data_IF_323557793527
#
_entry.id   IF_323557793527
#
_cell.length_a   1.000
_cell.length_b   1.000
_cell.length_c   1.000
_cell.angle_alpha   90.00
_cell.angle_beta   90.00
_cell.angle_gamma   90.00
#
_symmetry.space_group_name_H-M   'P 1'
#
loop_
_entity.id
_entity.type
_entity.pdbx_description
1 polymer ?
#
# COMPACT_ATOMS: atom_id res chain seq x y z
N UNK A 1 -2.70 3.80 -23.47
CA UNK A 1 -2.55 3.55 -21.71
C UNK A 1 -3.67 2.27 -21.41
N UNK A 2 -2.83 0.85 -20.91
CA UNK A 2 -3.66 -0.03 -20.62
C UNK A 2 -3.87 -0.45 -18.92
N UNK A 3 -5.12 -0.71 -18.82
CA UNK A 3 -5.48 -1.40 -17.55
C UNK A 3 -5.81 -2.93 -17.12
N UNK A 4 -5.12 -3.53 -16.19
CA UNK A 4 -5.32 -4.60 -15.56
C UNK A 4 -5.44 -4.67 -14.02
N UNK A 5 -7.26 -5.51 -13.71
CA UNK A 5 -7.25 -5.79 -12.75
C UNK A 5 -6.75 -6.96 -12.23
N UNK A 6 -6.22 -7.18 -11.18
CA UNK A 6 -5.80 -8.45 -10.60
C UNK A 6 -6.49 -8.85 -9.45
N UNK A 7 -7.49 -9.88 -9.84
CA UNK A 7 -7.76 -10.90 -8.85
C UNK A 7 -6.99 -12.02 -8.25
N UNK A 8 -6.65 -12.42 -7.15
CA UNK A 8 -6.15 -13.56 -6.51
C UNK A 8 -7.21 -14.40 -5.87
N UNK A 9 -7.10 -15.26 -6.38
CA UNK A 9 -7.91 -16.57 -5.31
C UNK A 9 -7.49 -17.96 -5.75
N UNK A 10 -6.59 -18.68 -4.41
CA UNK A 10 -6.10 -19.51 -4.71
C UNK A 10 -6.46 -20.76 -4.59
N UNK A 11 -8.39 -20.79 -4.21
CA UNK A 11 -9.15 -21.87 -3.66
C UNK A 11 -8.65 -21.88 -1.70
N UNK A 12 -8.08 -21.66 -1.13
CA UNK A 12 -7.74 -21.58 0.19
C UNK A 12 -8.66 -20.52 1.28
N UNK A 13 -9.74 -20.65 1.81
CA UNK A 13 -10.53 -19.80 2.87
C UNK A 13 -10.06 -18.47 3.37
N UNK A 14 -8.71 -18.87 3.57
CA UNK A 14 -7.54 -17.85 4.18
C UNK A 14 -7.32 -17.05 3.63
N UNK A 15 -6.99 -17.28 2.36
CA UNK A 15 -6.84 -16.49 1.40
C UNK A 15 -7.81 -15.43 1.06
N UNK A 16 -7.60 -13.88 1.70
CA UNK A 16 -8.77 -12.79 1.34
C UNK A 16 -8.08 -12.37 -0.29
N UNK A 17 -9.32 -12.01 -0.36
CA UNK A 17 -9.32 -11.51 -1.72
C UNK A 17 -8.68 -10.06 -2.12
N UNK A 18 -7.29 -9.85 -2.42
CA UNK A 18 -7.38 -8.20 -2.29
C UNK A 18 -7.10 -7.68 -3.46
N UNK A 19 -7.22 -6.80 -3.54
CA UNK A 19 -7.48 -5.93 -4.65
C UNK A 19 -6.44 -5.10 -4.93
N UNK A 20 -5.74 -5.41 -6.48
CA UNK A 20 -4.84 -4.71 -7.19
C UNK A 20 -5.11 -4.44 -8.50
N UNK A 21 -5.16 -3.25 -9.03
CA UNK A 21 -5.35 -2.36 -10.25
C UNK A 21 -4.19 -2.22 -10.71
N UNK A 22 -3.31 -2.62 -11.79
CA UNK A 22 -2.52 -1.61 -12.62
C UNK A 22 -2.90 -0.89 -13.97
N UNK A 23 -2.54 0.49 -13.89
CA UNK A 23 -2.78 1.29 -14.97
C UNK A 23 -1.49 1.44 -15.05
N UNK A 24 -1.20 1.44 -16.82
CA UNK A 24 0.48 1.17 -17.63
C UNK A 24 0.27 1.70 -18.76
N UNK A 25 1.57 2.87 -19.05
CA UNK A 25 1.52 2.84 -20.51
C UNK A 25 3.46 2.37 -20.77
N UNK A 26 3.92 2.62 -21.77
CA UNK A 26 5.30 2.38 -22.09
C UNK A 26 6.85 2.63 -20.91
N UNK A 27 6.03 3.67 -19.95
CA UNK A 27 7.09 4.15 -19.54
C UNK A 27 7.01 4.30 -18.05
N UNK A 28 5.07 4.22 -17.41
CA UNK A 28 4.86 4.31 -15.95
C UNK A 28 3.85 3.10 -16.19
N UNK A 29 4.05 2.88 -14.89
CA UNK A 29 2.79 2.09 -13.97
C UNK A 29 2.36 2.85 -12.85
N UNK A 30 0.99 2.73 -12.36
CA UNK A 30 0.42 3.27 -11.09
C UNK A 30 0.18 1.78 -10.63
N UNK A 31 0.00 1.25 -9.39
CA UNK A 31 -0.07 0.02 -8.84
C UNK A 31 -1.28 0.77 -7.84
N UNK A 32 -2.65 0.36 -8.03
CA UNK A 32 -3.46 1.08 -7.23
C UNK A 32 -4.40 -0.41 -6.12
N UNK A 33 -3.56 0.22 -5.35
CA UNK A 33 -3.61 -1.18 -4.04
C UNK A 33 -2.42 -2.47 -4.52
N UNK A 34 -2.01 -3.21 -3.49
CA UNK A 34 -1.32 -4.13 -3.50
C UNK A 34 -1.89 -4.99 -2.34
N UNK A 35 -2.94 -5.55 -2.13
CA UNK A 35 -4.05 -6.26 -0.91
C UNK A 35 -3.05 -7.56 -0.48
N UNK A 36 -2.33 -8.10 -1.82
CA UNK A 36 -1.76 -9.79 -1.49
C UNK A 36 -0.46 -9.62 -1.73
N UNK A 37 0.41 -10.39 -0.91
CA UNK A 37 1.97 -10.61 -1.16
C UNK A 37 1.96 -10.98 -2.92
N UNK A 38 1.07 -11.76 -3.39
CA UNK A 38 0.93 -12.66 -4.91
C UNK A 38 0.69 -11.43 -5.90
N UNK A 39 -0.10 -10.15 -5.48
CA UNK A 39 0.05 -9.42 -6.21
C UNK A 39 1.27 -8.35 -6.37
N UNK A 40 2.09 -8.81 -5.58
CA UNK A 40 3.74 -8.24 -5.46
C UNK A 40 4.01 -8.84 -6.09
N UNK A 41 4.22 -9.78 -6.15
CA UNK A 41 5.04 -11.00 -6.94
C UNK A 41 4.63 -11.10 -8.41
N UNK A 42 2.98 -10.77 -8.63
CA UNK A 42 2.63 -10.35 -9.99
C UNK A 42 3.37 -9.51 -10.55
N UNK A 43 3.44 -8.04 -9.72
CA UNK A 43 3.60 -6.66 -9.97
C UNK A 43 5.37 -6.79 -10.41
N UNK A 44 5.89 -7.48 -9.53
CA UNK A 44 7.48 -7.87 -10.19
C UNK A 44 7.41 -8.47 -11.24
N UNK A 45 6.92 -9.74 -11.51
CA UNK A 45 7.14 -10.21 -12.95
C UNK A 45 6.80 -9.44 -14.28
N UNK A 46 5.67 -8.56 -14.30
CA UNK A 46 5.21 -7.60 -14.78
C UNK A 46 5.68 -6.73 -15.28
N UNK A 47 6.79 -6.04 -14.07
CA UNK A 47 7.89 -4.95 -14.70
C UNK A 47 9.45 -5.76 -15.05
N UNK A 48 9.63 -7.25 -14.82
CA UNK A 48 10.82 -7.49 -15.33
C UNK A 48 10.26 -8.28 -16.78
N UNK A 49 9.16 -8.31 -17.28
CA UNK A 49 8.66 -8.46 -18.76
C UNK A 49 8.90 -7.00 -19.77
N UNK A 50 8.44 -6.03 -18.84
CA UNK A 50 7.89 -4.37 -19.18
C UNK A 50 9.24 -3.63 -18.72
N UNK A 51 10.65 -4.03 -19.65
CA UNK A 51 11.69 -3.50 -19.34
C UNK A 51 11.63 -1.59 -19.53
N UNK A 52 11.03 -1.13 -20.32
CA UNK A 52 10.74 0.11 -20.60
C UNK A 52 9.96 0.81 -19.10
N UNK A 53 9.17 0.00 -18.75
CA UNK A 53 8.82 1.02 -17.43
C UNK A 53 9.78 1.03 -16.47
N UNK A 54 9.92 2.65 -15.94
CA UNK A 54 10.98 2.95 -15.00
C UNK A 54 10.02 3.85 -13.94
N UNK A 55 9.11 4.45 -14.24
CA UNK A 55 8.48 5.25 -13.20
C UNK A 55 7.31 4.47 -12.15
N UNK A 56 7.07 4.60 -11.38
CA UNK A 56 6.30 4.01 -10.23
C UNK A 56 5.46 4.54 -9.16
N UNK A 57 4.33 4.39 -9.31
CA UNK A 57 3.32 5.18 -8.60
C UNK A 57 2.28 4.11 -7.77
N UNK A 58 3.03 3.87 -5.96
CA UNK A 58 1.91 3.34 -5.45
C UNK A 58 1.08 3.73 -5.02
N UNK A 59 -0.54 3.71 -5.09
CA UNK A 59 -1.49 4.43 -4.68
C UNK A 59 -2.35 3.17 -3.65
N UNK A 60 -2.28 3.57 -2.25
CA UNK A 60 -2.68 2.71 -1.36
C UNK A 60 -3.91 3.82 -0.69
N UNK A 61 -5.35 3.28 -1.21
CA UNK A 61 -6.45 3.99 -1.08
C UNK A 61 -6.64 3.75 0.19
N UNK A 62 -6.87 2.45 1.56
CA UNK A 62 -7.34 2.68 2.63
C UNK A 62 -5.85 1.76 3.39
N UNK A 63 -6.11 1.48 4.72
CA UNK A 63 -5.45 0.51 5.52
C UNK A 63 -6.11 -0.82 5.81
N UNK A 64 -7.19 -0.81 5.08
CA UNK A 64 -7.16 -2.84 5.48
C UNK A 64 -6.38 -3.46 4.81
N UNK A 65 -6.28 -5.07 5.40
CA UNK A 65 -5.29 -5.52 4.76
C UNK A 65 -5.11 -6.17 3.74
N UNK A 66 -6.41 -6.26 3.15
CA UNK A 66 -6.80 -7.00 1.84
C UNK A 66 -6.25 -5.83 0.78
N UNK A 67 -6.17 -4.15 1.17
CA UNK A 67 -5.75 -3.40 0.21
C UNK A 67 -4.05 -2.93 0.39
N UNK A 68 -3.37 -3.19 1.57
CA UNK A 68 -2.27 -3.10 1.84
C UNK A 68 -1.36 -4.04 2.03
N UNK A 69 -1.07 -4.90 2.46
CA UNK A 69 -0.67 -6.09 2.77
C UNK A 69 1.27 -6.46 1.94
N UNK A 70 0.31 -6.41 0.62
CA UNK A 70 1.30 -6.67 -0.40
C UNK A 70 2.43 -5.51 -0.20
N UNK A 71 2.14 -4.40 -0.14
CA UNK A 71 2.61 -2.78 -0.18
C UNK A 71 4.37 -2.77 0.03
N UNK A 72 4.86 -3.24 1.46
CA UNK A 72 5.78 -3.65 1.39
C UNK A 72 6.67 -4.43 0.74
N UNK A 73 6.28 -5.85 0.82
CA UNK A 73 7.22 -6.46 -0.29
C UNK A 73 7.49 -6.11 -1.60
N UNK A 74 6.12 -5.32 -2.02
CA UNK A 74 6.50 -4.61 -3.32
C UNK A 74 7.76 -3.77 -3.26
N UNK A 75 7.82 -2.99 -2.27
CA UNK A 75 8.39 -2.08 -1.36
C UNK A 75 10.34 -2.43 -1.89
N UNK A 76 10.11 -3.39 -0.77
CA UNK A 76 11.18 -4.16 -0.72
C UNK A 76 12.10 -4.30 -2.26
N UNK A 77 11.52 -5.04 -2.82
CA UNK A 77 12.11 -5.54 -4.15
C UNK A 77 12.46 -4.66 -4.97
N UNK A 78 11.32 -3.35 -5.36
CA UNK A 78 11.85 -2.30 -5.85
C UNK A 78 13.16 -1.32 -5.23
N UNK A 79 13.38 -0.99 -4.29
CA UNK A 79 14.10 -0.87 -3.11
C UNK A 79 16.02 -1.16 -3.85
N UNK A 80 15.88 -2.65 -4.24
CA UNK A 80 17.14 -3.04 -4.83
C UNK A 80 17.21 -3.52 -6.39
N UNK A 81 16.46 -2.20 -7.01
CA UNK A 81 16.51 -1.90 -8.20
C UNK A 81 16.86 -0.30 -8.71
N UNK A 82 18.03 -0.11 -8.68
CA UNK A 82 18.57 1.53 -8.99
C UNK A 82 17.45 2.38 -10.16
N UNK A 83 16.83 1.23 -11.05
CA UNK A 83 16.41 1.70 -12.36
C UNK A 83 15.19 2.42 -12.09
N UNK A 84 14.00 2.28 -10.94
CA UNK A 84 13.24 2.63 -10.66
C UNK A 84 12.75 4.12 -9.70
N UNK A 85 11.91 4.25 -10.34
CA UNK A 85 11.74 6.10 -9.75
C UNK A 85 9.98 5.66 -9.17
N UNK A 86 10.15 5.95 -7.40
CA UNK A 86 9.38 5.22 -7.04
C UNK A 86 8.60 6.10 -6.08
N UNK A 87 7.17 6.62 -6.18
CA UNK A 87 6.04 7.47 -5.39
C UNK A 87 5.08 6.85 -5.03
N UNK A 88 5.34 7.17 -3.30
CA UNK A 88 4.01 6.11 -3.01
C UNK A 88 2.57 7.39 -2.03
N UNK A 89 1.75 7.23 -2.48
CA UNK A 89 0.20 7.67 -1.58
C UNK A 89 -0.60 6.81 -1.14
N UNK A 90 -0.38 7.90 -0.04
CA UNK A 90 -1.62 7.31 1.39
C UNK A 90 -2.10 8.38 1.37
N UNK A 91 -3.32 7.75 2.92
CA UNK A 91 -3.97 9.03 3.20
C UNK A 91 -3.40 9.56 4.45
N UNK A 92 -3.94 10.62 4.70
CA UNK A 92 -2.66 11.20 6.14
C UNK A 92 -3.53 10.91 7.37
N UNK A 93 -2.95 9.18 8.08
CA UNK A 93 -3.58 8.76 8.85
C UNK A 93 -3.63 10.02 10.49
N UNK A 94 -2.43 10.77 10.33
CA UNK A 94 -1.89 11.38 11.83
C UNK A 94 -3.23 12.22 11.62
N UNK A 95 -3.44 12.76 11.01
CA UNK A 95 -4.78 13.61 10.51
C UNK A 95 -5.54 13.62 10.72
N UNK A 96 -6.04 12.16 10.68
CA UNK A 96 -7.07 11.52 10.51
C UNK A 96 -7.49 11.09 12.30
N UNK A 97 -6.53 10.54 12.83
CA UNK A 97 -6.73 10.31 13.90
C UNK A 97 -6.94 11.10 15.38
N UNK A 98 -6.15 12.31 14.72
CA UNK A 98 -6.43 13.48 15.66
C UNK A 98 -7.80 13.83 15.24
N UNK A 99 -8.46 14.23 14.13
CA UNK A 99 -9.75 14.59 13.84
C UNK A 99 -10.90 14.06 14.82
N UNK A 100 -10.64 12.27 14.41
CA UNK A 100 -11.25 11.31 15.01
C UNK A 100 -11.73 11.17 16.64
N UNK A 101 -10.61 11.53 17.46
CA UNK A 101 -10.14 11.84 18.42
C UNK A 101 -10.95 13.03 18.80
N UNK A 102 -10.86 13.89 18.86
CA UNK A 102 -11.42 15.21 18.92
C UNK A 102 -12.81 15.38 18.94
N UNK A 103 -13.43 14.07 18.10
CA UNK A 103 -14.88 14.19 17.93
C UNK A 103 -15.54 12.70 18.84
N UNK A 104 -14.53 12.01 19.13
CA UNK A 104 -14.97 10.70 20.45
C UNK A 104 -14.66 10.88 21.74
N UNK A 105 -13.70 11.76 22.00
CA UNK A 105 -13.49 11.68 22.80
C UNK A 105 -14.36 12.69 24.02
N UNK A 106 -14.95 11.64 25.12
CA UNK A 106 -16.50 12.19 25.96
C UNK A 106 -15.22 12.69 27.52
N UNK A 107 -14.18 12.43 27.68
CA UNK A 107 -13.48 12.86 28.81
C UNK A 107 -13.88 11.27 29.68
N UNK A 108 -14.16 10.61 29.45
CA UNK A 108 -14.47 9.14 30.29
C UNK A 108 -12.97 8.19 30.37
N UNK A 109 -12.25 8.65 29.29
CA UNK A 109 -10.65 7.99 28.80
C UNK A 109 -9.74 8.33 28.79
N UNK A 110 -8.12 7.70 28.92
CA UNK A 110 -7.20 8.61 28.58
C UNK A 110 -7.45 8.76 27.53
N UNK A 111 -6.90 9.99 26.81
CA UNK A 111 -6.55 11.00 25.93
C UNK A 111 -5.55 10.02 24.84
N UNK A 112 -4.45 9.45 25.65
CA UNK A 112 -3.34 9.26 25.20
C UNK A 112 -3.10 7.49 25.19
N UNK A 113 -4.06 7.31 25.74
CA UNK A 113 -4.39 5.60 25.52
C UNK A 113 -5.61 5.22 24.20
N UNK A 114 -6.66 6.20 24.43
CA UNK A 114 -7.30 6.22 23.05
C UNK A 114 -6.45 6.08 21.97
N UNK A 115 -5.17 7.42 21.72
CA UNK A 115 -4.66 7.90 20.79
C UNK A 115 -3.79 6.51 20.22
N UNK A 116 -3.04 6.04 21.04
CA UNK A 116 -2.51 5.07 21.09
C UNK A 116 -3.15 3.37 20.42
N UNK A 117 -4.48 3.41 20.66
CA UNK A 117 -5.49 2.37 20.07
C UNK A 117 -5.57 2.81 19.09
N UNK A 118 -5.99 3.96 17.84
CA UNK A 118 -6.08 4.26 17.05
C UNK A 118 -4.73 4.20 16.17
N UNK A 119 -4.13 4.83 16.66
CA UNK A 119 -2.99 4.88 15.93
C UNK A 119 -2.01 3.16 15.67
N UNK A 120 -2.64 2.39 16.08
CA UNK A 120 -2.29 1.25 15.95
C UNK A 120 -3.17 0.56 14.78
N UNK A 121 -4.27 0.98 14.40
CA UNK A 121 -4.94 0.56 13.31
C UNK A 121 -4.39 0.99 12.23
N UNK A 122 -3.18 1.74 12.13
CA UNK A 122 -2.58 2.52 10.87
C UNK A 122 -1.24 1.99 10.80
N UNK A 123 -1.01 1.14 11.48
CA UNK A 123 0.49 0.44 11.76
C UNK A 123 0.94 0.00 10.29
N UNK A 124 0.40 -0.65 9.54
CA UNK A 124 0.63 -1.07 8.01
C UNK A 124 0.72 0.20 7.23
N UNK A 125 0.19 1.00 7.55
CA UNK A 125 0.74 2.29 6.82
C UNK A 125 1.80 3.29 7.12
N UNK A 126 1.78 3.09 8.50
CA UNK A 126 3.06 3.77 9.04
C UNK A 126 4.26 3.11 8.13
N UNK A 127 4.42 1.39 8.41
CA UNK A 127 5.40 0.53 7.85
C UNK A 127 5.55 0.77 6.09
N UNK A 128 4.78 1.34 5.39
CA UNK A 128 4.42 1.79 4.03
C UNK A 128 5.64 2.92 3.82
N UNK A 129 4.88 4.02 4.75
CA UNK A 129 5.95 5.33 4.71
C UNK A 129 7.06 4.93 5.01
N UNK A 130 7.41 4.35 6.07
CA UNK A 130 8.79 4.02 6.22
C UNK A 130 9.93 3.77 5.40
N UNK A 131 9.17 2.17 4.74
CA UNK A 131 9.83 1.75 3.71
C UNK A 131 10.08 2.63 2.10
N UNK A 132 8.72 3.39 2.04
CA UNK A 132 8.96 4.32 0.86
C UNK A 132 9.68 5.75 0.99
N UNK A 133 10.15 5.91 2.46
CA UNK A 133 10.99 7.06 2.68
C UNK A 133 12.61 6.31 2.28
N UNK A 134 12.60 5.04 2.87
CA UNK A 134 14.05 4.38 2.42
C UNK A 134 14.52 4.21 1.09
N UNK A 135 13.39 4.33 0.20
CA UNK A 135 13.82 3.98 -1.46
C UNK A 135 14.58 5.91 -1.60
N UNK A 136 14.11 6.80 -0.99
CA UNK A 136 14.99 7.76 -1.46
C UNK A 136 15.93 8.25 -0.23
#
# INVERSE_FOLDING_TARGET
MKLKALSHYDGDKDTRFGDCILIYNNSSLIVYDCGHIKHAEYVESFLLTNSTITSIHIVVSHNDSDHADGVCALLEWLALRSKFTVKVYTHQYLRHVDVVIDKVDDGRRNRESLKRALLAEFDNIKKIIEKAQELN
#
